data_IF_017756826455
#
_entry.id   IF_017756826455
#
_cell.length_a   1.000
_cell.length_b   1.000
_cell.length_c   1.000
_cell.angle_alpha   90.00
_cell.angle_beta   90.00
_cell.angle_gamma   90.00
#
_symmetry.space_group_name_H-M   'P 1'
#
loop_
_entity.id
_entity.type
_entity.pdbx_description
1 polymer ?
#
# COMPACT_ATOMS: atom_id res chain seq x y z
N UNK A 1 -17.66 -0.23 11.61
CA UNK A 1 -17.36 -2.17 11.76
C UNK A 1 -15.81 -1.66 11.44
N UNK A 2 -15.11 -2.45 11.98
CA UNK A 2 -13.38 -2.15 11.78
C UNK A 2 -13.28 -3.89 10.63
N UNK A 3 -12.71 -3.48 9.49
CA UNK A 3 -12.22 -4.55 8.69
C UNK A 3 -10.95 -4.92 9.29
N UNK A 4 -10.80 -6.26 8.95
CA UNK A 4 -9.35 -6.57 9.68
C UNK A 4 -9.07 -7.72 8.37
N UNK A 5 -7.65 -7.39 7.53
CA UNK A 5 -7.01 -8.10 7.07
C UNK A 5 -6.03 -8.86 7.28
N UNK A 6 -5.45 -10.04 7.64
CA UNK A 6 -4.39 -10.82 8.00
C UNK A 6 -3.82 -10.67 9.32
N UNK A 7 -5.18 -10.05 10.39
CA UNK A 7 -5.18 -9.65 12.31
C UNK A 7 -4.89 -8.06 12.08
N UNK A 8 -4.18 -8.00 11.23
CA UNK A 8 -4.36 -6.39 11.00
C UNK A 8 -5.30 -5.42 10.44
N UNK A 9 -5.86 -4.22 11.78
CA UNK A 9 -7.27 -3.72 11.53
C UNK A 9 -6.63 -2.21 10.33
N UNK A 10 -7.68 -2.18 9.43
CA UNK A 10 -7.69 -1.47 8.60
C UNK A 10 -8.03 0.17 9.10
N UNK A 11 -7.39 1.33 8.93
CA UNK A 11 -7.70 2.69 8.92
C UNK A 11 -9.19 2.56 8.86
N UNK A 12 -9.48 3.77 9.70
CA UNK A 12 -11.19 3.98 9.72
C UNK A 12 -11.23 4.67 8.33
N UNK A 13 -10.48 5.59 8.00
CA UNK A 13 -10.55 6.33 6.47
C UNK A 13 -10.49 5.36 5.23
N UNK A 14 -10.04 3.94 5.63
CA UNK A 14 -9.62 3.87 4.37
C UNK A 14 -11.36 2.64 4.16
N UNK A 15 -11.52 2.41 5.52
CA UNK A 15 -12.92 1.35 5.09
C UNK A 15 -13.64 2.41 4.71
N UNK A 16 -14.27 3.87 5.38
CA UNK A 16 -14.80 4.76 4.50
C UNK A 16 -14.87 5.19 3.21
N UNK A 17 -13.47 5.41 2.87
CA UNK A 17 -13.26 5.35 1.41
C UNK A 17 -13.98 4.28 0.55
N UNK A 18 -13.31 2.86 1.11
CA UNK A 18 -14.01 1.52 0.21
C UNK A 18 -15.53 1.82 0.19
N UNK A 19 -15.93 1.85 1.40
CA UNK A 19 -17.56 2.27 1.38
C UNK A 19 -18.13 3.05 0.54
N UNK A 20 -17.85 4.21 0.45
CA UNK A 20 -18.36 5.20 0.12
C UNK A 20 -17.80 5.20 -1.86
N UNK A 21 -16.93 3.82 -2.28
CA UNK A 21 -16.37 3.90 -3.46
C UNK A 21 -15.64 4.63 -3.51
N UNK A 22 -14.92 5.99 -3.16
CA UNK A 22 -14.46 6.63 -3.80
C UNK A 22 -12.50 6.27 -3.61
N UNK A 23 -12.34 5.26 -2.60
CA UNK A 23 -10.83 4.47 -3.00
C UNK A 23 -10.99 3.51 -3.93
N UNK A 24 -10.62 3.98 -5.23
CA UNK A 24 -10.46 3.98 -6.91
C UNK A 24 -9.16 4.47 -7.62
N UNK A 25 -8.86 3.61 -8.13
CA UNK A 25 -8.04 4.21 -9.29
C UNK A 25 -8.05 5.53 -9.47
N UNK A 26 -6.87 6.67 -9.64
CA UNK A 26 -7.07 7.76 -9.60
C UNK A 26 -7.11 7.83 -11.55
N UNK A 27 -7.82 8.50 -12.14
CA UNK A 27 -8.08 8.55 -13.88
C UNK A 27 -6.60 9.57 -14.25
N UNK A 28 -6.33 10.23 -14.11
CA UNK A 28 -5.12 11.05 -14.00
C UNK A 28 -3.59 10.24 -14.27
N UNK A 29 -2.98 9.82 -15.10
CA UNK A 29 -1.93 9.68 -15.06
C UNK A 29 -0.79 10.36 -14.54
N UNK A 30 -0.91 11.51 -14.18
CA UNK A 30 0.11 12.41 -13.49
C UNK A 30 0.11 12.73 -12.39
N UNK A 31 -1.11 11.79 -11.37
CA UNK A 31 -1.29 11.05 -10.20
C UNK A 31 -0.04 10.12 -10.07
N UNK A 32 0.17 9.29 -10.45
CA UNK A 32 1.24 8.78 -10.17
C UNK A 32 2.24 8.99 -10.38
N UNK A 33 2.81 9.66 -10.74
CA UNK A 33 3.89 10.31 -11.60
C UNK A 33 4.64 11.11 -9.94
N UNK A 34 3.36 11.77 -9.64
CA UNK A 34 3.55 12.58 -8.54
C UNK A 34 3.74 12.02 -7.12
N UNK A 35 2.77 10.86 -6.94
CA UNK A 35 2.49 10.53 -5.55
C UNK A 35 3.31 9.21 -5.77
N UNK A 36 3.64 8.44 -6.14
CA UNK A 36 4.49 7.51 -6.51
C UNK A 36 5.86 7.26 -7.16
N UNK A 37 6.20 8.93 -7.91
CA UNK A 37 7.01 8.95 -8.94
C UNK A 37 7.51 8.29 -9.78
N UNK A 38 6.22 6.96 -10.35
CA UNK A 38 6.47 6.62 -11.96
C UNK A 38 5.17 6.55 -12.34
N UNK A 39 4.95 5.79 -13.38
CA UNK A 39 3.47 5.32 -13.80
C UNK A 39 3.08 4.27 -13.62
N UNK A 40 1.79 4.48 -13.09
CA UNK A 40 1.32 2.67 -13.24
C UNK A 40 0.87 2.17 -14.63
N UNK A 41 0.58 0.77 -14.49
CA UNK A 41 0.60 -0.21 -15.48
C UNK A 41 -1.10 -0.85 -14.74
N UNK A 42 -1.77 -0.61 -15.23
CA UNK A 42 -3.13 -1.15 -14.96
C UNK A 42 -3.08 -1.37 -13.71
N UNK A 43 -3.41 0.15 -13.07
CA UNK A 43 -3.82 0.13 -11.56
C UNK A 43 -4.92 -0.33 -10.38
N UNK A 44 -4.86 -1.15 -9.62
CA UNK A 44 -5.70 -1.57 -9.11
C UNK A 44 -5.97 -1.37 -7.62
N UNK A 45 -7.15 -0.53 -7.24
CA UNK A 45 -7.30 -0.59 -5.63
C UNK A 45 -8.19 -1.01 -4.85
N UNK A 46 -7.77 -1.78 -3.98
CA UNK A 46 -8.53 -3.50 -3.48
C UNK A 46 -9.55 -2.88 -2.99
N UNK A 47 -10.40 -3.59 -2.93
CA UNK A 47 -11.63 -3.76 -1.68
C UNK A 47 -11.49 -4.66 -1.50
N UNK A 48 -12.24 -4.84 0.08
CA UNK A 48 -12.65 -5.85 1.21
C UNK A 48 -11.88 -7.20 0.41
N UNK A 49 -12.64 -7.75 -0.59
CA UNK A 49 -12.13 -9.24 -1.23
C UNK A 49 -11.69 -9.46 -1.85
N UNK A 50 -10.90 -8.04 -2.66
CA UNK A 50 -9.90 -8.16 -3.12
C UNK A 50 -8.43 -8.53 -2.25
N UNK A 51 -8.11 -7.31 -1.21
CA UNK A 51 -7.53 -7.36 -0.19
C UNK A 51 -6.82 -8.64 0.40
N UNK A 52 -7.80 -9.29 0.78
CA UNK A 52 -8.12 -11.09 1.35
C UNK A 52 -7.62 -11.63 0.24
N UNK A 53 -7.56 -11.25 -1.01
CA UNK A 53 -6.80 -12.34 -1.91
C UNK A 53 -5.47 -11.80 -1.79
N UNK A 54 -5.12 -10.57 -2.32
CA UNK A 54 -3.78 -10.20 -2.88
C UNK A 54 -2.85 -10.69 -1.27
N UNK A 55 -3.77 -10.44 -0.32
CA UNK A 55 -2.60 -10.65 0.97
C UNK A 55 -2.93 -12.17 1.74
N UNK A 56 -3.35 -13.16 0.82
CA UNK A 56 -3.37 -14.45 1.06
C UNK A 56 -1.76 -15.00 0.36
N UNK A 57 -1.10 -15.52 2.10
CA UNK A 57 0.19 -15.84 1.84
C UNK A 57 1.21 -14.56 1.87
N UNK A 58 0.86 -13.41 1.79
CA UNK A 58 1.79 -12.34 2.40
C UNK A 58 2.49 -12.63 3.26
N UNK A 59 2.04 -12.92 4.59
CA UNK A 59 3.04 -13.16 5.68
C UNK A 59 3.52 -13.78 5.60
N UNK A 60 3.63 -14.88 4.88
CA UNK A 60 4.60 -16.65 4.58
C UNK A 60 5.80 -16.28 3.85
N UNK A 61 5.57 -14.69 2.61
CA UNK A 61 6.69 -14.43 2.36
C UNK A 61 8.31 -14.15 2.94
N UNK A 62 9.06 -14.75 2.39
CA UNK A 62 10.49 -14.50 3.04
C UNK A 62 10.70 -13.03 3.41
N UNK A 63 11.70 -12.95 4.27
CA UNK A 63 12.35 -11.57 4.58
C UNK A 63 13.66 -10.89 3.52
N UNK A 64 13.94 -12.22 2.89
CA UNK A 64 14.81 -12.43 1.84
C UNK A 64 14.41 -12.08 0.79
N UNK A 65 13.22 -12.52 0.50
CA UNK A 65 12.20 -12.02 -1.61
C UNK A 65 11.76 -10.46 -0.87
N UNK A 66 11.84 -10.01 -2.22
CA UNK A 66 10.95 -8.68 -2.10
C UNK A 66 11.47 -7.29 -1.50
N UNK A 67 13.07 -7.23 -1.72
CA UNK A 67 13.67 -6.43 -0.63
C UNK A 67 13.09 -5.87 0.80
N UNK A 68 12.52 -6.92 1.63
CA UNK A 68 12.03 -6.64 2.57
C UNK A 68 13.17 -5.96 3.52
N UNK A 69 14.42 -6.51 3.17
CA UNK A 69 15.53 -5.86 4.72
C UNK A 69 15.69 -4.14 3.99
N UNK A 70 15.46 -3.68 5.02
CA UNK A 70 16.64 -2.26 4.79
C UNK A 70 17.63 -2.16 4.14
N UNK A 71 17.71 -1.67 2.94
CA UNK A 71 19.26 -1.32 2.39
C UNK A 71 19.73 0.30 1.77
N UNK A 72 20.96 0.12 1.03
CA UNK A 72 21.16 1.06 -0.11
C UNK A 72 20.01 1.75 -1.21
N UNK A 73 20.56 3.32 -1.09
CA UNK A 73 19.67 3.67 -1.71
C UNK A 73 18.15 4.22 -1.09
N UNK A 74 17.80 4.06 0.22
CA UNK A 74 17.00 4.42 0.97
C UNK A 74 15.82 3.51 1.15
N UNK A 75 16.41 2.21 0.41
CA UNK A 75 15.16 1.21 0.58
C UNK A 75 14.84 1.28 2.73
N UNK A 76 13.56 0.92 2.86
CA UNK A 76 12.68 1.09 4.42
C UNK A 76 12.61 -0.37 4.31
N UNK A 77 12.70 -1.39 3.53
CA UNK A 77 12.21 -2.82 3.25
C UNK A 77 10.89 -2.32 3.89
N UNK A 78 10.11 -3.88 4.37
CA UNK A 78 9.00 -4.29 4.89
C UNK A 78 8.58 -5.48 5.70
N UNK A 79 8.05 -5.55 6.76
CA UNK A 79 8.10 -6.84 6.99
C UNK A 79 6.70 -7.39 6.58
N UNK A 80 6.49 -8.36 6.26
CA UNK A 80 5.25 -8.58 5.48
C UNK A 80 4.04 -9.58 6.30
N UNK A 81 4.81 -9.70 7.62
CA UNK A 81 3.85 -10.13 8.49
C UNK A 81 3.06 -8.85 9.55
N UNK A 82 3.77 -7.63 9.29
CA UNK A 82 3.62 -6.51 9.98
C UNK A 82 2.70 -5.42 9.11
N UNK A 83 2.42 -6.11 7.67
CA UNK A 83 2.03 -5.40 6.22
C UNK A 83 0.45 -5.67 5.85
N UNK A 84 -0.09 -4.83 5.09
CA UNK A 84 -1.62 -5.57 4.44
C UNK A 84 -1.09 -4.82 2.95
N UNK A 85 -1.10 -5.37 1.90
CA UNK A 85 -1.48 -4.74 0.64
C UNK A 85 -2.81 -4.06 0.44
N UNK A 86 -3.08 -3.10 0.31
CA UNK A 86 -4.51 -2.50 0.03
C UNK A 86 -4.35 -1.18 -2.00
N UNK A 87 -3.26 -1.77 -2.38
CA UNK A 87 -3.19 -1.55 -4.06
C UNK A 87 -2.02 -2.02 -4.69
N UNK A 88 -2.31 -2.02 -5.91
CA UNK A 88 -1.42 -2.74 -6.63
C UNK A 88 -0.92 -1.42 -8.07
N UNK A 89 -0.10 -0.85 -8.72
CA UNK A 89 0.50 0.05 -9.44
C UNK A 89 0.87 -0.62 -11.09
N UNK A 90 0.97 -2.20 -11.05
CA UNK A 90 1.45 -3.31 -11.67
C UNK A 90 2.12 -4.28 -11.13
N UNK A 91 2.47 -5.12 -12.27
CA UNK A 91 3.18 -6.10 -11.61
C UNK A 91 4.67 -6.07 -10.94
N UNK A 92 4.94 -6.65 -9.51
CA UNK A 92 5.66 -6.37 -8.44
C UNK A 92 5.63 -4.93 -7.87
N UNK A 93 4.64 -4.16 -8.23
CA UNK A 93 4.23 -2.71 -7.64
C UNK A 93 3.20 -2.25 -6.69
N UNK A 94 3.34 -3.40 -5.42
CA UNK A 94 2.11 -3.40 -4.49
C UNK A 94 2.49 -2.16 -3.77
N UNK A 95 1.31 -1.52 -3.16
CA UNK A 95 0.97 -0.33 -1.87
C UNK A 95 0.73 -1.35 -0.70
N UNK A 96 1.31 -1.02 0.28
CA UNK A 96 0.79 -1.63 1.33
C UNK A 96 0.87 -0.39 2.63
N UNK A 97 -0.03 -1.00 3.50
CA UNK A 97 0.23 -0.18 5.03
C UNK A 97 1.13 -0.82 5.82
N UNK A 98 2.36 -0.20 6.82
CA UNK A 98 3.07 -0.70 7.05
C UNK A 98 3.03 -0.07 8.72
N UNK A 99 2.75 -1.04 9.53
CA UNK A 99 2.52 -1.45 10.84
C UNK A 99 3.63 -1.39 11.58
N UNK A 100 4.92 -1.25 11.49
CA UNK A 100 5.98 -1.09 12.11
C UNK A 100 6.25 -0.18 12.97
N UNK A 101 5.16 0.62 12.87
CA UNK A 101 5.78 2.49 13.48
C UNK A 101 4.62 2.88 14.31
N UNK A 102 3.23 2.28 14.47
CA UNK A 102 2.02 2.67 14.76
C UNK A 102 0.79 1.21 14.02
N UNK A 103 0.50 0.67 15.27
CA UNK A 103 -0.58 -0.46 14.92
C UNK A 103 -1.77 0.60 14.56
N UNK A 104 -1.95 1.65 14.88
CA UNK A 104 -3.38 2.47 14.98
C UNK A 104 -3.40 3.65 13.66
N UNK A 105 -1.94 3.65 13.16
CA UNK A 105 -1.78 4.76 12.45
C UNK A 105 -0.42 4.45 11.70
N UNK A 106 -0.67 3.10 10.68
CA UNK A 106 0.02 2.98 9.75
C UNK A 106 0.15 3.52 8.36
N UNK A 107 2.03 3.68 7.76
CA UNK A 107 2.69 4.49 7.37
C UNK A 107 2.11 3.81 5.99
N UNK A 108 2.01 4.50 4.58
CA UNK A 108 2.11 3.86 3.65
C UNK A 108 3.21 3.74 2.87
N UNK A 109 3.34 2.68 2.29
CA UNK A 109 4.52 2.34 1.48
C UNK A 109 4.85 1.88 -0.05
N UNK A 110 5.22 1.53 -0.68
CA UNK A 110 4.97 1.56 -2.00
C UNK A 110 6.84 0.80 -2.60
N UNK A 111 6.52 0.04 -3.45
CA UNK A 111 7.06 -0.69 -3.86
C UNK A 111 7.28 0.24 -5.55
N UNK A 112 8.99 0.42 -5.82
CA UNK A 112 9.40 1.10 -7.22
C UNK A 112 9.57 0.21 -7.99
N UNK A 113 9.15 0.20 -9.27
CA UNK A 113 9.08 -0.66 -10.41
C UNK A 113 10.30 -0.83 -10.88
N UNK A 114 11.29 0.78 -10.97
CA UNK A 114 12.14 0.83 -11.70
C UNK A 114 13.76 0.08 -11.15
N UNK A 115 13.57 0.07 -9.89
CA UNK A 115 14.72 -0.70 -8.87
C UNK A 115 13.48 -1.07 -7.67
N UNK A 116 13.52 -2.57 -7.43
CA UNK A 116 12.85 -2.67 -6.14
C UNK A 116 13.13 -2.36 -4.90
N UNK A 117 12.60 -1.21 -4.26
CA UNK A 117 12.97 -0.19 -3.17
C UNK A 117 11.69 0.01 -2.54
N UNK A 118 11.48 -0.71 -1.33
CA UNK A 118 10.18 0.51 -0.09
C UNK A 118 10.71 1.78 -0.22
N UNK A 119 9.69 2.51 -0.54
CA UNK A 119 9.36 4.41 -0.13
C UNK A 119 8.39 4.61 0.50
N UNK A 120 8.24 5.23 1.25
CA UNK A 120 7.67 5.74 2.16
C UNK A 120 6.72 7.02 0.60
N UNK A 121 5.26 6.73 1.12
CA UNK A 121 4.49 7.68 0.17
C UNK A 121 3.33 8.43 0.30
N UNK A 122 3.30 8.26 1.93
CA UNK A 122 2.51 9.36 2.88
C UNK A 122 3.02 8.21 4.00
N UNK A 123 2.48 9.38 5.52
CA UNK A 123 2.65 8.80 6.59
C UNK A 123 1.84 8.24 7.20
N UNK A 124 -0.07 8.32 6.19
CA UNK A 124 -0.83 7.39 6.95
C UNK A 124 -2.23 7.60 5.42
N UNK A 125 -2.95 7.03 5.60
CA UNK A 125 -4.16 7.06 4.25
C UNK A 125 -4.55 8.12 4.30
N UNK A 126 -5.18 8.85 5.70
CA UNK A 126 -5.75 10.11 5.05
C UNK A 126 -4.57 11.62 4.01
N UNK A 127 -3.32 11.08 4.56
CA UNK A 127 -2.34 11.97 3.89
C UNK A 127 -2.15 10.99 2.14
N UNK A 128 -2.81 9.97 2.12
CA UNK A 128 -2.16 9.14 1.01
C UNK A 128 -3.97 9.78 -0.11
N UNK A 129 -4.95 9.67 0.91
CA UNK A 129 -6.39 9.90 0.12
C UNK A 129 -6.27 11.50 -0.49
N UNK A 130 -5.44 12.50 -0.08
CA UNK A 130 -5.12 13.70 0.37
C UNK A 130 -4.29 14.12 -1.31
N UNK A 131 -3.15 13.04 -1.17
CA UNK A 131 -2.42 12.60 -2.44
C UNK A 131 -2.83 12.43 -3.58
N UNK A 132 -3.94 11.82 -3.63
CA UNK A 132 -4.08 11.04 -4.97
C UNK A 132 -5.38 12.09 -5.10
N UNK A 133 -5.97 13.28 -4.72
CA UNK A 133 -6.91 13.91 -4.86
C UNK A 133 -8.84 12.96 -4.70
N UNK A 134 -8.48 11.87 -3.37
CA UNK A 134 -9.11 11.13 -3.37
C UNK A 134 -10.02 11.86 -1.59
N UNK A 135 -11.53 12.48 -1.62
CA UNK A 135 -12.01 12.49 -0.73
C UNK A 135 -13.07 12.17 0.22
#
# INVERSE_FOLDING_TARGET
MTLVVNGLPLPAVLVEAIGDGVWRAPAGPEVYVRVFGEEAVAPEFYDERAMRRENDGWADVSRDDFACAPGPGGNLGVDPVRSVIIAGLGPDMPVVLDYRRSPENPRVLYVRGDRPRWVEVAADVAELLARLGLR
#
